data_IF_455514952497
#
_entry.id   IF_455514952497
#
_cell.length_a   1.000
_cell.length_b   1.000
_cell.length_c   1.000
_cell.angle_alpha   90.00
_cell.angle_beta   90.00
_cell.angle_gamma   90.00
#
_symmetry.space_group_name_H-M   'P 1'
#
loop_
_entity.id
_entity.type
_entity.pdbx_description
1 polymer ?
#
# COMPACT_ATOMS: atom_id res chain seq x y z
N UNK A 1 48.53 0.74 14.08
CA UNK A 1 47.68 -0.70 14.25
C UNK A 1 47.08 -0.08 15.85
N UNK A 2 45.55 -0.10 15.70
CA UNK A 2 44.44 -0.50 15.08
C UNK A 2 43.30 0.57 15.04
N UNK A 3 42.52 1.32 14.46
CA UNK A 3 41.28 1.08 14.71
C UNK A 3 40.36 0.18 14.14
N UNK A 4 39.43 -0.55 14.86
CA UNK A 4 37.89 -0.47 14.65
C UNK A 4 36.95 -0.18 15.61
N UNK A 5 35.81 -0.08 15.82
CA UNK A 5 35.06 0.34 14.34
C UNK A 5 33.43 0.89 15.25
N UNK A 6 32.58 1.52 14.19
CA UNK A 6 31.53 2.04 14.41
C UNK A 6 30.62 1.36 14.84
N UNK A 7 29.52 1.93 15.82
CA UNK A 7 28.22 1.64 15.61
C UNK A 7 27.77 1.61 14.67
N UNK A 8 27.21 0.69 13.37
CA UNK A 8 26.79 1.00 12.68
C UNK A 8 24.93 0.60 13.40
N UNK A 9 24.42 1.92 13.89
CA UNK A 9 23.04 1.79 14.15
C UNK A 9 22.22 1.24 12.82
N UNK A 10 21.37 0.06 12.90
CA UNK A 10 20.71 -0.56 11.47
C UNK A 10 19.94 0.38 11.21
N UNK A 11 19.60 1.07 9.98
CA UNK A 11 18.75 1.20 9.26
C UNK A 11 17.82 0.37 8.48
N UNK A 12 16.76 0.15 9.30
CA UNK A 12 15.72 -0.62 8.70
C UNK A 12 15.68 -0.83 7.14
N UNK A 13 15.33 -1.13 6.21
CA UNK A 13 15.25 -1.11 4.84
C UNK A 13 14.22 -0.76 4.65
N UNK A 14 14.41 0.80 4.00
CA UNK A 14 13.20 1.59 3.16
C UNK A 14 12.79 0.21 2.06
N UNK A 15 11.71 0.09 2.44
CA UNK A 15 10.74 -0.74 1.46
C UNK A 15 10.99 0.03 0.25
N UNK A 16 11.42 0.02 -0.90
CA UNK A 16 11.33 0.34 -2.23
C UNK A 16 9.65 0.59 -2.62
N UNK A 17 9.40 1.94 -3.28
CA UNK A 17 7.78 2.15 -2.93
C UNK A 17 7.76 1.55 -4.43
N UNK A 18 7.22 -0.25 -3.86
CA UNK A 18 6.33 -1.00 -5.41
C UNK A 18 5.60 -0.34 -5.90
N UNK A 19 5.74 -0.27 -7.43
CA UNK A 19 4.35 0.23 -8.36
C UNK A 19 3.26 -0.61 -7.80
N UNK A 20 2.53 -0.04 -7.37
CA UNK A 20 0.78 -0.43 -7.59
C UNK A 20 0.57 -1.42 -8.70
N UNK A 21 0.31 -2.62 -9.02
CA UNK A 21 0.01 -3.55 -10.13
C UNK A 21 -1.91 -3.32 -10.24
N UNK A 22 -1.64 -2.32 -11.01
CA UNK A 22 -3.44 -2.29 -11.97
C UNK A 22 -3.89 -3.77 -12.32
N UNK A 23 -5.17 -4.39 -11.83
CA UNK A 23 -6.16 -5.49 -12.48
C UNK A 23 -7.29 -5.05 -12.72
N UNK A 24 -7.56 -5.15 -13.78
CA UNK A 24 -8.94 -5.58 -13.86
C UNK A 24 -9.99 -6.64 -13.12
N UNK A 25 -10.90 -5.94 -12.64
CA UNK A 25 -11.48 -6.69 -12.32
C UNK A 25 -13.30 -7.22 -12.82
N UNK A 26 -13.74 -8.13 -12.49
CA UNK A 26 -15.04 -8.56 -13.15
C UNK A 26 -15.83 -8.79 -11.99
N UNK A 27 -16.63 -8.26 -11.66
CA UNK A 27 -17.68 -8.20 -10.30
C UNK A 27 -19.29 -8.48 -10.71
N UNK A 28 -19.83 -8.44 -10.13
CA UNK A 28 -21.67 -8.52 -10.33
C UNK A 28 -21.39 -6.77 -10.04
N UNK A 29 -22.42 -6.52 -10.79
CA UNK A 29 -22.34 -5.33 -10.48
C UNK A 29 -23.78 -5.01 -8.91
N UNK A 30 -23.93 -5.96 -8.60
CA UNK A 30 -24.44 -5.38 -7.02
C UNK A 30 -23.41 -5.45 -6.14
N UNK A 31 -23.01 -6.48 -6.34
CA UNK A 31 -21.42 -6.71 -5.13
C UNK A 31 -20.92 -5.66 -5.67
N UNK A 32 -20.51 -5.00 -6.46
CA UNK A 32 -19.76 -3.80 -6.69
C UNK A 32 -20.09 -2.21 -5.95
N UNK A 33 -21.89 -2.53 -5.78
CA UNK A 33 -22.25 -1.71 -5.75
C UNK A 33 -22.51 -1.22 -4.19
N UNK A 34 -22.42 -2.55 -3.45
CA UNK A 34 -22.71 -3.14 -1.80
C UNK A 34 -21.20 -2.53 -1.69
N UNK A 35 -20.48 -2.94 -2.09
CA UNK A 35 -18.83 -2.43 -1.36
C UNK A 35 -18.67 -1.03 -1.82
N UNK A 36 -18.83 -0.47 -2.67
CA UNK A 36 -18.46 1.11 -2.68
C UNK A 36 -19.36 1.51 -1.66
N UNK A 37 -20.82 1.35 -1.08
CA UNK A 37 -21.70 2.08 -0.21
C UNK A 37 -21.20 1.73 1.07
N UNK A 38 -20.33 0.29 1.18
CA UNK A 38 -19.13 0.21 2.63
C UNK A 38 -18.04 1.02 2.46
N UNK A 39 -17.86 0.86 1.47
CA UNK A 39 -16.48 1.51 1.51
C UNK A 39 -16.60 3.53 1.97
N UNK A 40 -18.06 4.16 1.51
CA UNK A 40 -18.60 5.03 1.59
C UNK A 40 -18.43 5.36 2.98
N UNK A 41 -19.37 4.14 3.82
CA UNK A 41 -19.76 4.27 5.59
C UNK A 41 -18.48 4.60 6.34
N UNK A 42 -17.36 3.55 5.65
CA UNK A 42 -15.79 3.48 6.05
C UNK A 42 -15.18 4.97 6.15
N UNK A 43 -15.34 5.97 4.84
CA UNK A 43 -14.68 6.70 4.33
C UNK A 43 -13.72 6.44 3.34
N UNK A 44 -13.28 5.04 2.63
CA UNK A 44 -12.38 4.81 2.41
C UNK A 44 -12.92 5.08 0.67
N UNK A 45 -12.37 4.77 -0.01
CA UNK A 45 -12.05 4.54 -1.41
C UNK A 45 -12.79 3.50 -1.85
N UNK A 46 -13.42 2.65 -3.18
CA UNK A 46 -13.82 1.08 -2.61
C UNK A 46 -12.21 0.63 -3.58
N UNK A 47 -11.20 1.11 -3.93
CA UNK A 47 -10.24 0.21 -4.03
C UNK A 47 -9.68 0.38 -2.77
N UNK A 48 -9.45 1.73 -1.70
CA UNK A 48 -8.98 0.70 -0.54
C UNK A 48 -9.46 -0.52 0.40
N UNK A 49 -10.77 0.07 0.47
CA UNK A 49 -11.57 -0.79 0.81
C UNK A 49 -11.33 -2.45 0.36
N UNK A 50 -11.45 -2.55 -0.94
CA UNK A 50 -11.30 -3.92 -1.81
C UNK A 50 -9.63 -4.76 -1.50
N UNK A 51 -8.51 -3.82 -1.16
CA UNK A 51 -7.27 -3.93 -0.78
C UNK A 51 -7.17 -4.66 0.65
N UNK A 52 -8.00 -4.03 1.99
CA UNK A 52 -8.32 -4.04 2.83
C UNK A 52 -9.03 -5.41 3.22
N UNK A 53 -10.08 -5.84 2.58
CA UNK A 53 -10.50 -7.09 2.25
C UNK A 53 -9.42 -8.49 1.79
N UNK A 54 -8.90 -7.85 0.57
CA UNK A 54 -8.12 -8.98 0.07
C UNK A 54 -6.85 -9.24 1.10
N UNK A 55 -6.32 -8.23 1.82
CA UNK A 55 -5.54 -8.39 2.78
C UNK A 55 -5.97 -9.29 3.62
N UNK A 56 -7.27 -8.82 4.97
CA UNK A 56 -7.82 -9.27 5.61
C UNK A 56 -7.73 -10.72 5.40
N UNK A 57 -8.91 -11.26 4.11
CA UNK A 57 -8.72 -12.87 3.42
C UNK A 57 -7.48 -13.28 3.48
N UNK A 58 -6.76 -13.28 3.11
CA UNK A 58 -5.03 -13.59 2.74
C UNK A 58 -4.43 -13.88 4.37
N UNK A 59 -4.58 -12.79 5.31
CA UNK A 59 -4.33 -13.36 6.51
C UNK A 59 -4.82 -14.22 7.00
N UNK A 60 -6.08 -13.97 7.33
CA UNK A 60 -6.90 -14.70 7.87
C UNK A 60 -6.98 -16.53 6.95
N UNK A 61 -6.35 -16.55 5.84
CA UNK A 61 -6.32 -17.82 5.33
C UNK A 61 -4.60 -18.11 5.65
N UNK A 62 -3.95 -17.44 6.18
CA UNK A 62 -2.36 -17.91 6.38
C UNK A 62 -1.52 -17.75 5.29
N UNK A 63 -1.96 -17.11 3.97
CA UNK A 63 -1.18 -16.61 2.59
C UNK A 63 -1.05 -15.68 2.56
N UNK A 64 -0.71 -14.69 3.90
CA UNK A 64 -0.22 -13.11 3.57
C UNK A 64 1.43 -12.97 3.45
N UNK A 65 1.30 -13.01 2.57
CA UNK A 65 3.54 -12.62 2.39
C UNK A 65 3.88 -11.87 3.06
N UNK A 66 5.02 -12.84 3.75
CA UNK A 66 5.67 -11.61 4.59
C UNK A 66 6.66 -10.64 4.50
N UNK A 67 6.70 -10.54 3.18
CA UNK A 67 7.15 -9.28 2.15
C UNK A 67 6.02 -7.84 2.06
N UNK A 68 4.87 -7.86 2.29
CA UNK A 68 3.98 -7.50 2.38
C UNK A 68 4.13 -6.19 3.12
N UNK A 69 3.84 -5.31 2.31
CA UNK A 69 4.21 -3.77 3.32
C UNK A 69 2.92 -3.56 4.42
N UNK A 70 2.92 -2.48 5.28
CA UNK A 70 1.48 -2.03 5.64
C UNK A 70 0.87 -1.15 4.65
N UNK A 71 -0.62 -1.06 4.90
CA UNK A 71 -1.36 0.04 4.46
C UNK A 71 -0.96 0.87 4.16
N UNK A 72 -0.63 1.58 3.11
CA UNK A 72 -0.41 3.23 3.26
C UNK A 72 -1.44 4.02 4.15
N UNK A 73 -1.30 4.93 4.33
CA UNK A 73 -2.36 6.25 5.61
C UNK A 73 -3.04 6.66 4.43
N UNK A 74 -4.10 7.13 4.97
CA UNK A 74 -5.16 7.97 3.83
C UNK A 74 -4.27 9.57 3.99
N UNK A 75 -4.48 9.64 2.46
CA UNK A 75 -4.27 11.01 2.33
C UNK A 75 -1.93 11.57 2.11
N UNK A 76 -1.72 10.33 2.02
CA UNK A 76 -0.53 10.74 2.25
C UNK A 76 0.60 10.27 1.11
N UNK A 77 0.39 10.76 -0.52
CA UNK A 77 1.09 10.38 -1.56
C UNK A 77 2.73 10.01 -1.17
N UNK A 78 3.26 8.52 -1.66
CA UNK A 78 4.30 8.60 -1.11
C UNK A 78 5.37 9.29 -1.61
N UNK A 79 6.53 9.55 -0.75
CA UNK A 79 7.43 10.74 -1.45
C UNK A 79 8.58 10.36 -2.20
N UNK A 80 7.77 10.95 -3.50
CA UNK A 80 8.78 10.31 -4.45
C UNK A 80 8.04 10.97 -5.96
N UNK A 81 8.89 12.14 -6.43
CA UNK A 81 8.18 12.50 -7.66
C UNK A 81 7.33 12.98 -8.44
N UNK A 82 7.13 14.27 -7.93
CA UNK A 82 6.73 15.52 -8.45
C UNK A 82 7.65 15.74 -10.16
N UNK A 83 7.24 15.60 -11.14
CA UNK A 83 8.09 16.57 -11.95
C UNK A 83 8.27 17.93 -11.45
N UNK A 84 9.23 18.37 -11.64
CA UNK A 84 9.27 20.22 -11.76
C UNK A 84 8.63 20.36 -13.14
N UNK A 85 6.95 21.74 -13.28
CA UNK A 85 7.27 22.43 -14.10
C UNK A 85 8.26 23.14 -15.16
N UNK A 86 8.44 22.97 -16.31
CA UNK A 86 9.39 24.05 -17.04
C UNK A 86 8.95 25.12 -16.60
N UNK A 87 10.71 25.83 -16.04
CA UNK A 87 10.37 27.61 -15.97
C UNK A 87 10.22 27.42 -17.31
N UNK A 88 9.51 28.31 -18.00
CA UNK A 88 9.18 29.35 -18.93
C UNK A 88 10.31 31.00 -19.13
#
# INVERSE_FOLDING_TARGET
>A
MTSPADPSEGSAPKRRPQQRKQVLLRLDPLVHDALARWASDELRSANAQIEFLLRKALKEAGRLPGEAGPLPRRGRPPGGSAPRPPSA
#
